data_IF_569035869485
#
_entry.id   IF_569035869485
#
_cell.length_a   1.000
_cell.length_b   1.000
_cell.length_c   1.000
_cell.angle_alpha   90.00
_cell.angle_beta   90.00
_cell.angle_gamma   90.00
#
_symmetry.space_group_name_H-M   'P 1'
#
loop_
_entity.id
_entity.type
_entity.pdbx_description
1 polymer ?
#
# COMPACT_ATOMS: atom_id res chain seq x y z
N UNK A 1 -60.31 -33.71 -29.14
CA UNK A 1 -59.68 -32.07 -29.54
C UNK A 1 -58.23 -31.64 -28.62
N UNK A 2 -57.51 -32.36 -29.56
CA UNK A 2 -56.26 -32.06 -29.52
C UNK A 2 -55.87 -30.60 -29.97
N UNK A 3 -55.59 -29.79 -29.15
CA UNK A 3 -55.07 -28.56 -29.24
C UNK A 3 -53.72 -28.31 -29.63
N UNK A 4 -53.45 -27.56 -30.84
CA UNK A 4 -52.30 -27.14 -31.99
C UNK A 4 -51.94 -25.94 -31.12
N UNK A 5 -50.89 -25.96 -30.67
CA UNK A 5 -49.65 -24.41 -30.76
C UNK A 5 -50.11 -23.47 -31.80
N UNK A 6 -50.61 -22.61 -32.09
CA UNK A 6 -50.31 -21.78 -33.24
C UNK A 6 -49.04 -21.35 -33.95
N UNK A 7 -48.13 -21.36 -33.00
CA UNK A 7 -46.01 -21.00 -33.52
C UNK A 7 -45.80 -22.63 -33.41
N UNK A 8 -44.99 -22.52 -33.98
CA UNK A 8 -44.03 -23.47 -34.09
C UNK A 8 -42.53 -22.93 -33.67
N UNK A 9 -42.59 -23.22 -31.96
CA UNK A 9 -41.27 -22.90 -31.65
C UNK A 9 -39.55 -23.45 -31.83
N UNK A 10 -40.09 -24.61 -32.71
CA UNK A 10 -38.73 -25.87 -33.15
C UNK A 10 -37.43 -25.25 -33.63
N UNK A 11 -37.62 -23.62 -33.99
CA UNK A 11 -36.15 -23.26 -34.33
C UNK A 11 -36.56 -21.11 -33.81
N UNK A 12 -36.37 -21.30 -32.21
CA UNK A 12 -35.89 -19.81 -31.98
C UNK A 12 -34.17 -20.46 -32.47
N UNK A 13 -33.74 -19.76 -33.47
CA UNK A 13 -32.30 -19.56 -33.27
C UNK A 13 -32.05 -18.28 -32.69
N UNK A 14 -31.48 -18.97 -31.51
CA UNK A 14 -30.48 -17.84 -30.37
C UNK A 14 -29.42 -17.57 -31.25
N UNK A 15 -29.23 -16.62 -32.65
CA UNK A 15 -28.11 -16.16 -32.81
C UNK A 15 -26.97 -16.26 -31.75
N UNK A 16 -26.51 -16.40 -31.09
CA UNK A 16 -25.39 -16.20 -30.47
C UNK A 16 -24.44 -15.54 -30.90
N UNK A 17 -24.06 -13.68 -31.03
CA UNK A 17 -23.23 -13.21 -31.33
C UNK A 17 -22.06 -13.83 -31.68
N UNK A 18 -21.62 -14.52 -32.63
CA UNK A 18 -20.74 -15.49 -33.65
C UNK A 18 -19.21 -14.83 -32.57
N UNK A 19 -18.76 -15.98 -32.25
CA UNK A 19 -17.18 -15.96 -31.54
C UNK A 19 -16.41 -15.21 -32.66
N UNK A 20 -16.71 -15.05 -33.42
CA UNK A 20 -16.01 -13.77 -34.18
C UNK A 20 -16.07 -12.07 -34.17
N UNK A 21 -17.15 -11.81 -34.20
CA UNK A 21 -17.78 -10.72 -33.28
C UNK A 21 -17.05 -10.07 -31.82
N UNK A 22 -17.05 -11.26 -30.83
CA UNK A 22 -16.15 -11.10 -29.91
C UNK A 22 -14.76 -11.02 -30.30
N UNK A 23 -13.68 -11.72 -31.14
CA UNK A 23 -12.85 -12.30 -31.61
C UNK A 23 -12.43 -10.47 -32.10
N UNK A 24 -13.30 -10.49 -33.13
CA UNK A 24 -12.68 -8.84 -33.68
C UNK A 24 -12.71 -7.33 -32.68
N UNK A 25 -13.66 -7.52 -31.83
CA UNK A 25 -13.74 -6.67 -30.83
C UNK A 25 -12.56 -6.68 -30.05
N UNK A 26 -12.04 -7.78 -29.58
CA UNK A 26 -10.90 -8.09 -28.74
C UNK A 26 -9.91 -7.82 -29.56
N UNK A 27 -9.73 -8.21 -31.22
CA UNK A 27 -9.07 -7.88 -31.72
C UNK A 27 -8.46 -6.77 -32.28
N UNK A 28 -9.62 -5.54 -32.23
CA UNK A 28 -9.49 -4.39 -32.73
C UNK A 28 -8.72 -3.75 -31.18
N UNK A 29 -8.80 -3.74 -30.29
CA UNK A 29 -8.26 -3.40 -29.10
C UNK A 29 -6.97 -3.80 -28.63
N UNK A 30 -5.67 -4.74 -29.43
CA UNK A 30 -5.03 -5.63 -28.54
C UNK A 30 -3.99 -4.40 -29.58
N UNK A 31 -3.10 -3.99 -28.69
CA UNK A 31 -1.90 -3.34 -28.58
C UNK A 31 -0.87 -4.37 -28.64
N UNK A 32 -0.71 -3.99 -30.66
CA UNK A 32 0.12 -4.68 -31.30
C UNK A 32 1.79 -4.23 -30.94
N UNK A 33 2.47 -5.36 -30.75
CA UNK A 33 3.80 -5.32 -30.69
C UNK A 33 4.39 -4.74 -31.54
N UNK A 34 5.17 -3.57 -31.61
CA UNK A 34 5.82 -2.98 -32.37
C UNK A 34 6.66 -3.59 -33.67
N UNK A 35 7.36 -4.35 -33.19
CA UNK A 35 8.18 -5.17 -33.94
C UNK A 35 7.24 -6.95 -34.46
N UNK A 36 6.12 -7.09 -34.09
CA UNK A 36 5.00 -8.16 -34.41
C UNK A 36 6.55 -9.16 -34.12
N UNK A 37 6.85 -9.44 -33.50
CA UNK A 37 7.87 -10.58 -32.96
C UNK A 37 6.87 -11.17 -31.62
N UNK A 38 6.81 -10.12 -30.61
CA UNK A 38 5.36 -10.83 -29.43
C UNK A 38 4.40 -11.42 -29.67
N UNK A 39 3.97 -12.38 -29.04
CA UNK A 39 2.54 -11.96 -28.98
C UNK A 39 1.92 -10.68 -27.95
N UNK A 40 0.53 -10.27 -28.29
CA UNK A 40 0.08 -8.88 -28.40
C UNK A 40 -0.01 -8.69 -26.49
N UNK A 41 -0.66 -9.83 -25.90
CA UNK A 41 -0.76 -10.37 -24.38
C UNK A 41 0.29 -9.99 -23.37
N UNK A 42 1.85 -10.65 -24.00
CA UNK A 42 3.10 -10.64 -23.07
C UNK A 42 3.67 -9.36 -23.34
N UNK A 43 3.39 -8.66 -24.93
CA UNK A 43 3.95 -6.91 -24.73
C UNK A 43 2.86 -6.06 -23.76
N UNK A 44 1.59 -6.28 -23.97
CA UNK A 44 0.97 -5.54 -22.91
C UNK A 44 1.38 -5.45 -21.53
N UNK A 45 1.81 -6.97 -21.22
CA UNK A 45 2.56 -6.90 -19.44
C UNK A 45 3.62 -6.07 -19.60
N UNK A 46 5.10 -6.15 -20.76
CA UNK A 46 6.01 -5.54 -20.29
C UNK A 46 5.68 -4.26 -20.51
N UNK A 47 4.94 -3.33 -21.38
CA UNK A 47 4.30 -2.07 -21.26
C UNK A 47 3.93 -1.55 -20.08
N UNK A 48 2.90 -2.45 -19.41
CA UNK A 48 2.44 -2.06 -18.22
C UNK A 48 3.26 -1.70 -16.99
N UNK A 49 4.41 -2.53 -17.24
CA UNK A 49 5.55 -2.38 -15.74
C UNK A 49 6.19 -1.51 -16.12
N UNK A 50 6.75 -1.21 -17.71
CA UNK A 50 7.49 -0.27 -17.69
C UNK A 50 6.63 1.41 -17.57
N UNK A 51 5.68 1.34 -17.67
CA UNK A 51 4.61 2.57 -17.58
C UNK A 51 4.52 2.16 -16.14
N UNK A 52 4.47 1.38 -15.03
CA UNK A 52 4.54 1.40 -13.83
C UNK A 52 5.74 2.00 -12.93
N UNK A 53 6.89 1.25 -13.29
CA UNK A 53 8.24 1.89 -13.03
C UNK A 53 8.69 3.45 -13.40
N UNK A 54 8.07 3.27 -14.56
CA UNK A 54 8.66 5.14 -15.15
C UNK A 54 7.70 6.29 -13.63
N UNK A 55 6.68 5.84 -14.25
CA UNK A 55 5.39 6.57 -12.90
C UNK A 55 6.16 6.44 -11.61
N UNK A 56 6.79 5.70 -11.49
CA UNK A 56 7.36 5.42 -9.69
C UNK A 56 8.12 6.33 -9.84
N UNK A 57 9.60 6.35 -10.74
CA UNK A 57 10.53 6.98 -11.01
C UNK A 57 10.08 8.30 -10.59
N UNK A 58 8.74 9.35 -11.59
CA UNK A 58 8.58 10.36 -11.50
C UNK A 58 8.38 10.49 -10.38
N UNK A 59 7.42 9.84 -9.65
CA UNK A 59 7.04 10.19 -7.94
C UNK A 59 7.95 10.48 -6.98
N UNK A 60 9.17 9.27 -7.63
CA UNK A 60 10.19 10.00 -6.30
C UNK A 60 10.81 10.70 -6.83
N UNK A 61 10.83 11.24 -7.76
CA UNK A 61 12.12 12.68 -8.39
C UNK A 61 11.15 14.30 -7.95
N UNK A 62 9.74 13.72 -7.79
CA UNK A 62 8.96 15.13 -7.37
C UNK A 62 9.00 15.08 -6.35
N UNK A 63 9.02 13.68 -5.54
CA UNK A 63 9.42 13.74 -3.85
C UNK A 63 10.64 14.65 -3.38
N UNK A 64 11.69 14.16 -4.12
CA UNK A 64 12.91 14.83 -3.96
C UNK A 64 13.09 16.14 -4.13
N UNK A 65 12.38 16.77 -5.07
CA UNK A 65 12.32 18.24 -5.15
C UNK A 65 11.81 18.32 -4.14
N UNK A 66 10.38 18.03 -3.68
CA UNK A 66 9.21 18.70 -2.39
C UNK A 66 10.78 18.92 -1.28
N UNK A 67 11.25 17.86 -0.49
CA UNK A 67 12.04 17.28 0.20
C UNK A 67 13.23 18.43 0.11
N UNK A 68 13.58 18.48 -0.86
CA UNK A 68 15.04 19.79 -1.68
C UNK A 68 14.05 21.08 -0.82
N UNK A 69 13.14 21.83 -1.66
CA UNK A 69 12.59 22.70 -1.64
C UNK A 69 12.05 23.02 0.17
N UNK A 70 11.96 21.75 0.77
CA UNK A 70 11.27 22.21 2.12
C UNK A 70 12.72 21.98 2.97
N UNK A 71 13.94 21.41 2.49
CA UNK A 71 15.31 21.94 2.93
C UNK A 71 15.76 23.35 3.02
N UNK A 72 15.58 23.80 1.65
CA UNK A 72 15.69 24.98 1.33
C UNK A 72 15.21 26.64 2.16
N UNK A 73 13.70 26.06 2.40
CA UNK A 73 12.78 26.88 2.82
C UNK A 73 13.61 26.83 4.53
N UNK A 74 14.10 26.36 4.77
CA UNK A 74 14.07 25.71 6.28
C UNK A 74 15.43 26.42 6.65
N UNK A 75 16.32 26.42 5.36
CA UNK A 75 17.87 26.88 5.47
C UNK A 75 17.31 28.72 5.47
N UNK A 76 16.96 28.88 4.44
CA UNK A 76 16.74 30.78 4.09
C UNK A 76 16.15 31.58 5.06
N UNK A 77 15.02 31.06 5.41
CA UNK A 77 14.00 31.32 5.93
C UNK A 77 12.98 30.33 6.88
N UNK A 78 14.24 30.52 8.34
CA UNK A 78 13.17 29.01 9.11
C UNK A 78 12.52 29.63 9.89
N UNK A 79 12.10 31.00 9.89
CA UNK A 79 10.58 31.68 10.54
C UNK A 79 9.76 31.33 9.70
N UNK A 80 9.25 31.12 8.30
CA UNK A 80 8.31 30.38 8.00
C UNK A 80 7.65 28.85 8.66
N UNK A 81 8.59 28.40 8.56
CA UNK A 81 8.03 26.76 8.85
C UNK A 81 8.15 26.72 10.64
N UNK A 82 8.94 27.61 12.03
CA UNK A 82 9.61 27.55 13.11
C UNK A 82 8.73 28.54 14.24
N UNK A 83 7.98 29.49 13.14
CA UNK A 83 7.63 30.84 14.00
C UNK A 83 7.12 30.58 15.94
N UNK A 84 7.11 29.10 15.97
CA UNK A 84 6.71 29.01 17.48
C UNK A 84 7.42 27.78 18.10
N UNK A 85 8.24 26.98 17.24
CA UNK A 85 8.52 26.03 18.02
C UNK A 85 10.05 25.97 17.83
N UNK A 86 10.48 25.69 19.78
CA UNK A 86 11.94 25.01 19.96
C UNK A 86 12.69 24.40 19.62
N UNK A 87 12.40 23.47 18.82
CA UNK A 87 12.71 22.40 18.41
C UNK A 87 14.29 22.74 17.42
N UNK A 88 14.86 22.32 17.61
CA UNK A 88 16.43 22.46 17.30
C UNK A 88 16.31 22.22 16.21
N UNK A 89 16.46 23.15 14.96
CA UNK A 89 16.50 23.46 12.83
C UNK A 89 17.12 22.05 12.91
N UNK A 90 18.45 21.49 13.29
CA UNK A 90 18.96 20.30 13.29
C UNK A 90 18.32 18.83 12.77
N UNK A 91 16.77 18.75 13.39
CA UNK A 91 16.09 17.64 13.62
C UNK A 91 15.41 17.94 12.06
N UNK A 92 14.89 18.81 11.48
CA UNK A 92 14.95 18.83 9.83
C UNK A 92 15.47 18.88 8.53
N UNK A 93 16.84 18.85 9.29
CA UNK A 93 17.89 18.53 8.52
C UNK A 93 18.50 16.87 8.30
N UNK A 94 17.98 16.53 9.57
CA UNK A 94 18.64 14.83 9.83
C UNK A 94 17.28 14.24 9.12
N UNK A 95 15.90 14.64 9.55
CA UNK A 95 14.75 13.91 8.91
C UNK A 95 14.95 14.16 7.39
N UNK A 96 14.98 15.23 6.58
CA UNK A 96 14.90 15.93 5.03
C UNK A 96 16.20 15.00 4.44
N UNK A 97 17.32 14.87 5.61
CA UNK A 97 18.17 14.00 4.84
C UNK A 97 18.33 12.36 4.66
N UNK A 98 17.93 12.01 5.74
CA UNK A 98 17.11 10.76 5.80
C UNK A 98 16.33 10.30 4.73
N UNK A 99 15.47 11.15 4.35
CA UNK A 99 14.31 10.92 3.69
C UNK A 99 14.92 10.96 2.37
N UNK A 100 15.67 11.62 2.12
CA UNK A 100 16.34 12.45 0.70
C UNK A 100 17.07 10.68 0.26
N UNK A 101 18.00 10.53 1.06
CA UNK A 101 18.88 9.30 1.34
C UNK A 101 17.81 7.64 0.73
N UNK A 102 16.40 7.76 1.58
CA UNK A 102 15.65 6.68 0.94
C UNK A 102 15.24 6.80 -0.56
N UNK A 103 14.65 7.88 -0.61
CA UNK A 103 14.48 8.15 -2.08
C UNK A 103 15.07 8.11 -2.65
N UNK A 104 16.71 8.60 -2.94
CA UNK A 104 17.57 8.35 -3.46
C UNK A 104 17.78 7.07 -4.11
N UNK A 105 18.00 6.03 -2.91
CA UNK A 105 17.99 4.05 -3.08
C UNK A 105 17.12 3.91 -3.65
N UNK A 106 15.99 4.34 -3.36
CA UNK A 106 14.53 3.86 -4.36
C UNK A 106 14.74 4.04 -5.63
N UNK A 107 15.61 5.43 -6.01
CA UNK A 107 15.05 5.90 -7.80
C UNK A 107 16.48 4.59 -8.16
N UNK A 108 17.98 4.60 -7.37
CA UNK A 108 18.56 3.26 -8.12
C UNK A 108 17.91 2.10 -8.09
N UNK A 109 17.07 1.68 -7.15
CA UNK A 109 16.69 0.50 -7.66
C UNK A 109 15.49 0.53 -8.49
N UNK A 110 15.22 1.75 -8.86
CA UNK A 110 13.90 1.73 -9.94
C UNK A 110 14.47 1.59 -11.32
N UNK A 111 15.55 2.08 -10.75
CA UNK A 111 16.38 2.17 -12.73
C UNK A 111 17.07 1.25 -13.07
N UNK A 112 17.72 0.65 -12.19
CA UNK A 112 17.95 -1.19 -12.10
C UNK A 112 16.75 -2.30 -12.29
N UNK A 113 15.78 -1.76 -11.76
CA UNK A 113 14.43 -2.76 -12.04
C UNK A 113 14.13 -2.34 -13.47
N UNK A 114 14.58 -1.22 -14.47
CA UNK A 114 13.81 -0.74 -15.98
C UNK A 114 14.96 -1.18 -16.75
N UNK A 115 16.15 -1.40 -16.29
CA UNK A 115 17.46 -2.07 -17.00
C UNK A 115 16.97 -3.35 -17.43
N UNK A 116 16.90 -4.56 -15.90
CA UNK A 116 16.58 -5.44 -16.14
C UNK A 116 15.20 -6.13 -16.95
N UNK A 117 14.07 -4.99 -16.76
CA UNK A 117 13.05 -5.06 -17.60
C UNK A 117 13.23 -5.02 -19.67
N UNK A 118 13.87 -4.22 -19.46
CA UNK A 118 14.55 -4.14 -21.00
C UNK A 118 15.12 -5.35 -21.13
N UNK A 119 16.52 -5.50 -21.04
CA UNK A 119 17.32 -7.15 -21.31
C UNK A 119 16.23 -8.53 -20.92
N UNK A 120 15.26 -8.46 -19.93
CA UNK A 120 14.42 -9.34 -20.21
C UNK A 120 13.41 -9.02 -21.31
N UNK A 121 13.21 -7.79 -21.67
CA UNK A 121 12.05 -8.12 -23.47
C UNK A 121 12.66 -8.73 -24.24
N UNK A 122 14.06 -8.15 -24.40
CA UNK A 122 15.37 -8.13 -25.50
C UNK A 122 15.38 -9.92 -25.47
N UNK A 123 15.33 -10.81 -24.35
CA UNK A 123 15.70 -12.20 -24.12
C UNK A 123 14.73 -13.06 -24.37
N UNK A 124 13.37 -12.59 -24.07
CA UNK A 124 12.53 -13.03 -24.36
C UNK A 124 12.05 -12.81 -25.94
N UNK A 125 12.13 -11.93 -26.72
CA UNK A 125 12.03 -11.36 -28.43
C UNK A 125 13.11 -12.47 -29.26
N UNK A 126 14.09 -12.53 -28.63
CA UNK A 126 15.23 -14.05 -29.23
C UNK A 126 14.99 -15.10 -28.95
N UNK A 127 14.11 -15.16 -28.04
CA UNK A 127 13.81 -16.48 -27.44
C UNK A 127 12.33 -17.21 -28.60
N UNK A 128 12.03 -16.26 -28.63
CA UNK A 128 10.74 -16.66 -29.63
C UNK A 128 11.46 -16.26 -31.10
N UNK A 129 12.28 -15.46 -31.28
CA UNK A 129 12.57 -15.26 -32.98
C UNK A 129 13.34 -17.25 -33.02
N UNK A 130 13.93 -17.70 -32.11
CA UNK A 130 14.23 -19.24 -32.49
C UNK A 130 13.58 -20.01 -32.56
N UNK A 131 11.89 -19.61 -32.20
CA UNK A 131 11.24 -20.61 -31.80
C UNK A 131 11.12 -21.55 -30.73
N UNK A 132 12.11 -21.02 -29.89
CA UNK A 132 12.22 -21.58 -28.36
C UNK A 132 10.63 -21.57 -27.56
N UNK A 133 9.75 -22.28 -27.34
CA UNK A 133 8.74 -22.12 -25.84
C UNK A 133 9.09 -21.50 -25.02
N UNK A 134 9.17 -20.16 -25.22
CA UNK A 134 9.98 -18.94 -23.67
C UNK A 134 8.54 -19.34 -22.62
N UNK A 135 9.92 -19.98 -21.36
CA UNK A 135 8.96 -20.18 -20.09
C UNK A 135 9.18 -19.14 -19.22
N UNK A 136 8.62 -18.23 -19.53
CA UNK A 136 8.58 -16.54 -18.91
C UNK A 136 9.71 -16.27 -18.53
N UNK A 137 10.04 -14.45 -18.96
CA UNK A 137 11.32 -14.24 -18.79
C UNK A 137 11.74 -14.02 -16.84
N UNK A 138 12.66 -14.14 -16.93
CA UNK A 138 13.49 -14.53 -15.07
C UNK A 138 12.86 -13.52 -14.33
N UNK A 139 12.73 -11.94 -15.24
CA UNK A 139 12.41 -10.91 -14.48
C UNK A 139 10.95 -10.99 -14.52
N UNK A 140 9.86 -11.58 -14.87
CA UNK A 140 8.79 -11.47 -14.81
C UNK A 140 8.03 -12.77 -13.45
N UNK A 141 9.37 -13.42 -13.31
CA UNK A 141 9.16 -14.83 -12.29
C UNK A 141 9.45 -14.04 -11.10
N UNK A 142 9.99 -12.85 -11.14
CA UNK A 142 10.54 -12.07 -9.74
C UNK A 142 9.59 -10.90 -9.89
N UNK A 143 9.22 -10.54 -10.73
CA UNK A 143 7.86 -9.55 -10.55
C UNK A 143 6.92 -10.00 -10.07
N UNK A 144 6.22 -11.33 -10.57
CA UNK A 144 5.24 -12.53 -9.89
C UNK A 144 5.31 -12.76 -8.64
N UNK A 145 6.12 -12.66 -8.20
CA UNK A 145 7.18 -12.76 -6.60
C UNK A 145 6.74 -11.34 -5.94
N UNK A 146 7.46 -10.45 -6.39
CA UNK A 146 7.00 -9.47 -5.79
C UNK A 146 6.03 -8.97 -5.38
N UNK A 147 5.57 -8.65 -6.30
CA UNK A 147 3.44 -8.81 -6.39
C UNK A 147 2.68 -9.18 -5.58
N UNK A 148 3.29 -10.84 -5.29
CA UNK A 148 2.41 -11.36 -4.13
C UNK A 148 3.27 -11.29 -2.58
N UNK A 149 4.28 -10.60 -2.38
CA UNK A 149 5.10 -9.80 -1.37
C UNK A 149 4.51 -8.77 -0.85
N UNK A 150 4.66 -7.58 -1.82
CA UNK A 150 4.06 -6.71 -1.92
C UNK A 150 2.49 -6.47 -1.25
N UNK A 151 1.22 -7.41 -1.77
CA UNK A 151 0.07 -7.53 -1.57
C UNK A 151 -0.08 -7.78 0.10
N UNK A 152 0.77 -8.80 0.61
CA UNK A 152 0.95 -8.73 2.03
C UNK A 152 1.61 -7.83 2.66
N UNK A 153 2.22 -6.57 2.25
CA UNK A 153 3.20 -5.69 3.17
C UNK A 153 2.19 -5.03 2.82
N UNK A 154 1.12 -4.17 1.93
CA UNK A 154 0.13 -3.61 2.07
C UNK A 154 -1.31 -3.66 2.89
N UNK A 155 -1.63 -5.04 2.65
CA UNK A 155 -2.56 -5.27 3.76
C UNK A 155 -1.83 -5.45 5.31
N UNK A 156 -0.82 -5.66 5.54
CA UNK A 156 -0.22 -5.47 6.83
C UNK A 156 -0.26 -3.42 7.75
N UNK A 157 0.19 -3.07 6.71
CA UNK A 157 0.58 -1.59 6.62
C UNK A 157 -1.15 -1.24 6.86
N UNK A 158 -1.90 -1.43 6.12
CA UNK A 158 -3.60 -1.19 5.80
C UNK A 158 -3.72 -1.82 7.93
N UNK A 159 -3.59 -2.63 7.84
CA UNK A 159 -4.00 -3.04 9.42
C UNK A 159 -3.45 -2.42 10.64
N UNK A 160 -2.28 -1.92 10.55
CA UNK A 160 -1.33 -1.33 11.46
C UNK A 160 -1.69 -0.05 11.35
N UNK A 161 -2.16 1.11 9.87
CA UNK A 161 -2.62 2.51 10.01
C UNK A 161 -3.92 2.36 10.18
N UNK A 162 -5.30 1.19 10.31
CA UNK A 162 -6.07 1.29 11.16
C UNK A 162 -6.43 1.04 12.38
N UNK A 163 -5.42 0.17 12.62
CA UNK A 163 -5.76 -0.52 14.32
C UNK A 163 -5.16 1.16 14.92
N UNK A 164 -3.96 1.12 14.98
CA UNK A 164 -3.73 2.63 15.64
C UNK A 164 -4.25 3.95 15.63
N UNK A 165 -4.63 4.18 14.52
CA UNK A 165 -5.38 5.40 14.18
C UNK A 165 -6.95 5.04 14.39
N UNK A 166 -7.76 4.24 14.52
CA UNK A 166 -8.58 3.66 15.18
C UNK A 166 -8.67 3.75 16.93
N UNK A 167 -7.76 3.49 17.28
CA UNK A 167 -7.56 3.34 18.96
C UNK A 167 -7.14 4.72 19.38
N UNK A 168 -5.96 5.33 18.64
CA UNK A 168 -5.80 7.11 19.01
C UNK A 168 -7.03 7.76 18.31
N UNK A 169 -8.09 7.91 17.69
CA UNK A 169 -9.28 8.08 17.38
C UNK A 169 -10.28 7.78 18.89
N UNK A 170 -10.37 6.81 19.32
CA UNK A 170 -11.35 6.22 20.36
C UNK A 170 -10.56 6.72 21.43
N UNK A 171 -9.52 6.87 21.31
CA UNK A 171 -9.13 7.76 23.31
C UNK A 171 -9.54 9.15 23.11
N UNK A 172 -9.44 9.93 22.04
CA UNK A 172 -9.50 11.18 21.74
C UNK A 172 -10.68 11.88 21.85
N UNK A 173 -11.79 10.64 21.12
CA UNK A 173 -13.30 11.15 21.20
C UNK A 173 -13.60 10.63 22.41
N UNK A 174 -13.16 9.81 23.26
CA UNK A 174 -13.49 9.34 24.51
C UNK A 174 -13.02 10.41 25.48
N UNK A 175 -11.89 11.19 25.35
CA UNK A 175 -11.27 11.79 26.42
C UNK A 175 -11.48 13.35 26.19
N UNK A 176 -12.15 14.13 24.94
CA UNK A 176 -12.84 15.03 24.12
C UNK A 176 -13.49 16.01 25.32
N UNK A 177 -14.23 15.68 26.43
CA UNK A 177 -15.12 15.91 26.88
C UNK A 177 -15.10 16.12 28.39
N UNK A 178 -14.00 15.27 28.92
CA UNK A 178 -13.26 14.70 29.97
C UNK A 178 -12.57 15.45 30.59
N UNK A 179 -13.28 16.15 32.18
CA UNK A 179 -12.67 16.97 33.15
C UNK A 179 -12.75 16.23 34.29
N UNK A 180 -11.50 15.73 34.21
CA UNK A 180 -11.33 14.54 35.77
C UNK A 180 -10.09 14.81 36.72
N UNK A 181 -10.86 15.49 37.67
CA UNK A 181 -10.00 15.42 39.32
C UNK A 181 -9.11 13.82 39.65
N UNK A 182 -8.43 13.53 39.20
CA UNK A 182 -7.86 12.66 40.39
C UNK A 182 -7.27 12.73 41.86
N UNK A 183 -8.25 12.37 42.54
CA UNK A 183 -7.38 12.57 44.12
C UNK A 183 -6.58 11.74 44.35
N UNK A 184 -5.04 12.00 44.37
CA UNK A 184 -3.90 11.08 44.50
C UNK A 184 -3.37 11.41 46.22
N UNK A 185 -4.81 10.63 47.16
CA UNK A 185 -4.83 10.58 48.34
C UNK A 185 -3.26 12.21 48.86
N UNK A 186 -2.65 11.29 49.33
CA UNK A 186 -1.56 12.00 50.15
C UNK A 186 -0.98 12.98 49.39
N UNK A 187 -1.05 13.18 48.08
CA UNK A 187 -0.38 13.80 47.23
C UNK A 187 -1.34 15.50 46.69
N UNK A 188 -2.53 15.06 47.14
CA UNK A 188 -3.40 16.54 46.92
C UNK A 188 -3.88 15.80 44.94
N UNK A 189 -5.16 16.52 44.96
CA UNK A 189 -6.07 16.72 43.56
C UNK A 189 -4.90 17.03 43.03
N UNK A 190 -4.95 16.34 41.28
CA UNK A 190 -4.04 16.42 40.34
C UNK A 190 -5.59 16.47 39.19
N UNK A 191 -5.83 17.29 38.74
CA UNK A 191 -7.14 17.98 38.16
C UNK A 191 -6.65 17.99 36.56
N UNK A 192 -7.02 16.86 36.10
CA UNK A 192 -6.34 16.47 34.55
C UNK A 192 -7.80 17.28 33.92
N UNK A 193 -7.63 18.31 33.43
CA UNK A 193 -8.85 19.38 32.21
C UNK A 193 -7.75 18.58 30.68
N UNK A 194 -8.36 16.98 30.66
CA UNK A 194 -8.02 16.43 28.60
C UNK A 194 -8.38 17.39 28.00
N UNK A 195 -10.02 18.04 27.85
CA UNK A 195 -10.26 18.75 26.83
C UNK A 195 -9.62 20.24 26.84
N UNK A 196 -8.48 21.04 28.14
CA UNK A 196 -7.84 21.43 27.90
C UNK A 196 -6.55 21.75 26.94
N UNK A 197 -6.14 20.11 27.60
CA UNK A 197 -5.01 19.56 26.99
C UNK A 197 -5.52 19.43 25.16
N UNK A 198 -6.64 18.88 25.04
CA UNK A 198 -6.78 18.99 23.56
C UNK A 198 -7.17 19.88 22.70
N UNK A 199 -7.73 21.04 23.45
CA UNK A 199 -7.58 22.06 22.91
C UNK A 199 -6.50 22.34 22.94
N UNK A 200 -5.44 22.52 23.29
CA UNK A 200 -3.68 22.82 23.20
C UNK A 200 -3.29 22.22 22.24
N UNK A 201 -3.34 20.97 21.95
CA UNK A 201 -2.73 20.58 21.23
C UNK A 201 -3.53 20.12 20.06
N UNK A 202 -4.71 20.71 19.72
CA UNK A 202 -5.54 19.83 18.15
C UNK A 202 -6.14 21.64 18.19
N UNK A 203 -6.46 22.12 18.97
CA UNK A 203 -7.31 23.33 18.73
C UNK A 203 -8.86 22.85 18.78
N UNK A 204 -9.46 22.11 17.68
CA UNK A 204 -10.44 21.69 17.65
C UNK A 204 -10.54 20.25 17.89
N UNK A 205 -11.15 19.69 18.88
CA UNK A 205 -11.42 18.17 18.87
C UNK A 205 -12.26 16.92 18.08
N UNK A 206 -13.46 17.94 17.44
CA UNK A 206 -14.33 17.69 16.76
C UNK A 206 -13.94 17.64 15.04
N UNK A 207 -12.86 18.91 15.03
CA UNK A 207 -12.64 18.85 13.67
C UNK A 207 -11.63 17.69 13.23
N UNK A 208 -10.79 17.61 14.05
CA UNK A 208 -9.35 16.48 14.21
C UNK A 208 -10.11 15.18 14.39
N UNK A 209 -10.91 14.68 14.68
CA UNK A 209 -11.39 13.56 14.60
C UNK A 209 -12.44 13.30 13.35
N UNK A 210 -12.90 14.78 12.82
CA UNK A 210 -14.19 14.07 11.55
C UNK A 210 -12.55 14.02 10.21
N UNK A 211 -11.68 15.02 10.31
CA UNK A 211 -10.73 14.63 9.40
C UNK A 211 -10.16 13.30 9.40
N UNK A 212 -9.17 12.88 10.60
CA UNK A 212 -9.60 11.21 10.80
C UNK A 212 -10.02 10.07 10.19
N UNK A 213 -11.29 10.57 10.53
CA UNK A 213 -12.91 9.74 9.98
C UNK A 213 -12.49 9.74 8.30
N UNK A 214 -12.15 11.05 7.75
CA UNK A 214 -12.55 11.25 6.26
C UNK A 214 -10.89 10.58 5.92
N UNK A 215 -9.66 11.05 6.41
CA UNK A 215 -8.39 9.89 5.55
C UNK A 215 -8.38 9.01 6.20
N UNK A 216 -9.24 8.20 7.47
CA UNK A 216 -9.20 6.29 7.40
C UNK A 216 -10.24 5.59 6.28
N UNK A 217 -11.24 6.30 6.25
CA UNK A 217 -12.70 5.88 5.12
C UNK A 217 -11.51 6.70 3.46
N UNK A 218 -10.76 7.43 3.30
CA UNK A 218 -10.43 7.32 2.05
C UNK A 218 -9.28 6.48 1.62
N UNK A 219 -7.99 6.04 3.10
CA UNK A 219 -7.49 5.64 2.80
C UNK A 219 -8.18 3.21 2.87
N UNK A 220 -8.88 2.99 3.20
CA UNK A 220 -9.69 1.61 2.89
C UNK A 220 -10.26 1.63 1.30
N UNK A 221 -10.73 3.05 0.93
CA UNK A 221 -10.98 2.83 -0.59
C UNK A 221 -9.63 2.59 -1.64
N UNK A 222 -8.54 3.49 -1.24
CA UNK A 222 -7.26 3.40 -1.59
C UNK A 222 -6.60 1.57 -1.83
N UNK A 223 -6.86 1.16 -0.56
CA UNK A 223 -6.34 -0.28 0.08
C UNK A 223 -7.14 -1.29 -1.19
N UNK A 224 -8.51 -1.13 -1.35
CA UNK A 224 -9.69 -1.84 -2.08
C UNK A 224 -8.92 -1.76 -3.32
N UNK A 225 -8.92 -0.33 -4.53
CA UNK A 225 -7.86 0.36 -5.90
C UNK A 225 -7.06 -0.53 -5.87
N UNK A 226 -5.72 -0.62 -4.80
CA UNK A 226 -4.32 -1.05 -4.95
C UNK A 226 -4.47 -3.02 -5.09
N UNK A 227 -5.49 -3.46 -4.25
CA UNK A 227 -5.88 -4.68 -3.91
C UNK A 227 -6.39 -5.77 -5.47
N UNK A 228 -7.12 -4.45 -5.92
CA UNK A 228 -7.82 -4.89 -7.67
C UNK A 228 -7.06 -4.50 -8.49
N UNK A 229 -5.94 -3.66 -8.57
CA UNK A 229 -5.47 -3.36 -9.39
C UNK A 229 -3.89 -4.48 -9.50
N UNK A 230 -3.66 -4.67 -8.19
CA UNK A 230 -2.60 -6.11 -8.41
C UNK A 230 -3.51 -7.68 -8.14
N UNK A 231 -4.52 -7.50 -8.05
CA UNK A 231 -5.22 -8.70 -8.77
C UNK A 231 -4.86 -9.04 -10.22
N UNK A 232 -5.14 -7.83 -11.16
CA UNK A 232 -5.44 -7.97 -12.12
C UNK A 232 -4.02 -7.88 -13.02
N UNK A 233 -3.01 -6.83 -12.30
CA UNK A 233 -2.03 -7.41 -12.84
C UNK A 233 -1.29 -9.03 -12.50
N UNK A 234 -1.62 -9.63 -11.52
CA UNK A 234 -1.18 -10.98 -11.19
C UNK A 234 -2.27 -11.80 -12.30
N UNK A 235 -2.92 -11.89 -12.94
CA UNK A 235 -3.71 -12.38 -14.20
C UNK A 235 -3.54 -12.12 -14.61
N UNK A 236 -2.85 -10.78 -15.55
CA UNK A 236 -2.53 -10.58 -16.86
C UNK A 236 -0.78 -11.39 -16.90
N UNK A 237 -0.18 -11.25 -15.91
CA UNK A 237 0.87 -12.26 -16.34
C UNK A 237 0.58 -13.49 -16.30
N UNK A 238 -0.33 -14.09 -15.39
CA UNK A 238 -0.87 -15.57 -15.93
C UNK A 238 -1.30 -15.97 -17.40
N UNK A 239 -2.03 -14.92 -17.38
CA UNK A 239 -2.31 -15.38 -18.93
C UNK A 239 -1.73 -14.78 -19.77
N UNK A 240 -0.58 -13.91 -19.56
CA UNK A 240 0.52 -14.09 -20.80
C UNK A 240 1.27 -14.75 -20.72
N UNK A 241 1.76 -15.86 -19.76
CA UNK A 241 3.19 -16.56 -19.88
C UNK A 241 2.75 -18.04 -19.43
N UNK A 242 1.49 -18.15 -19.23
CA UNK A 242 1.15 -19.76 -18.86
C UNK A 242 0.75 -19.73 -16.97
N UNK A 243 -0.13 -20.84 -16.97
CA UNK A 243 -0.51 -20.51 -15.61
C UNK A 243 0.67 -20.72 -14.41
N UNK A 244 -0.09 -20.59 -13.49
CA UNK A 244 0.46 -20.21 -11.26
C UNK A 244 2.18 -21.02 -11.87
N UNK A 245 1.63 -22.32 -12.14
CA UNK A 245 2.94 -23.40 -12.03
C UNK A 245 4.06 -23.25 -12.38
N UNK A 246 3.52 -22.57 -13.60
CA UNK A 246 5.06 -22.02 -13.73
C UNK A 246 6.21 -20.84 -13.68
N UNK A 247 5.68 -20.12 -12.43
CA UNK A 247 5.86 -19.27 -11.85
C UNK A 247 6.48 -19.38 -10.50
N UNK A 248 6.06 -20.28 -9.75
CA UNK A 248 5.87 -20.59 -8.48
C UNK A 248 5.44 -21.75 -7.96
N UNK A 249 6.13 -22.78 -7.07
CA UNK A 249 5.81 -23.79 -7.06
C UNK A 249 4.81 -23.81 -5.66
N UNK A 250 4.06 -24.60 -5.34
CA UNK A 250 2.83 -24.03 -3.80
C UNK A 250 3.76 -24.35 -2.70
N UNK A 251 4.60 -24.78 -2.59
CA UNK A 251 6.03 -24.72 -1.56
C UNK A 251 6.45 -24.06 -0.91
N UNK A 252 7.15 -23.04 -2.43
CA UNK A 252 7.96 -21.88 -2.29
C UNK A 252 7.05 -20.71 -2.02
N UNK A 253 5.55 -20.96 -2.64
CA UNK A 253 4.69 -19.59 -2.19
C UNK A 253 4.35 -20.20 -1.17
N UNK A 254 3.93 -20.70 -0.16
CA UNK A 254 3.53 -21.29 0.99
C UNK A 254 4.57 -20.43 1.87
N UNK A 255 6.04 -20.88 1.74
CA UNK A 255 7.22 -20.60 2.11
C UNK A 255 7.36 -19.46 2.56
N UNK A 256 7.36 -18.32 1.16
CA UNK A 256 7.64 -16.91 1.13
C UNK A 256 6.20 -16.11 1.95
N UNK A 257 5.01 -16.68 1.55
CA UNK A 257 3.72 -16.13 2.05
C UNK A 257 3.80 -15.79 4.00
N UNK A 258 4.18 -17.45 4.28
CA UNK A 258 4.13 -17.17 5.99
C UNK A 258 5.21 -16.87 6.54
N UNK A 259 6.60 -17.09 5.69
CA UNK A 259 7.56 -16.19 6.06
C UNK A 259 7.47 -14.45 6.39
N UNK A 260 7.07 -13.88 5.21
CA UNK A 260 6.74 -12.51 5.43
C UNK A 260 5.18 -12.43 6.52
N UNK A 261 4.33 -13.40 6.48
CA UNK A 261 3.68 -12.91 7.45
C UNK A 261 4.10 -12.96 9.13
N UNK A 262 4.43 -14.00 9.03
CA UNK A 262 5.24 -13.92 10.09
C UNK A 262 6.26 -12.73 10.85
N UNK A 263 7.05 -12.09 10.28
CA UNK A 263 7.54 -10.89 10.32
C UNK A 263 6.59 -9.53 10.75
N UNK A 264 5.92 -9.51 9.82
CA UNK A 264 4.98 -8.39 9.77
C UNK A 264 3.57 -8.28 11.25
N UNK A 265 3.54 -9.77 11.85
CA UNK A 265 2.88 -10.27 12.82
C UNK A 265 4.13 -9.70 14.59
N UNK A 266 5.08 -10.29 13.87
CA UNK A 266 5.80 -9.71 15.08
C UNK A 266 6.13 -8.38 15.16
N UNK A 267 6.17 -7.38 14.38
CA UNK A 267 6.28 -5.86 13.96
C UNK A 267 5.13 -5.81 14.51
N UNK A 268 3.60 -6.05 14.48
CA UNK A 268 2.68 -5.70 15.14
C UNK A 268 2.65 -5.53 16.14
N UNK A 269 3.21 -6.87 16.60
CA UNK A 269 3.30 -7.31 18.08
C UNK A 269 4.10 -6.20 19.06
N UNK A 270 5.54 -6.01 18.49
CA UNK A 270 6.19 -4.88 18.94
C UNK A 270 5.78 -3.74 18.68
N UNK A 271 4.89 -3.21 17.98
CA UNK A 271 4.51 -1.85 18.37
C UNK A 271 3.69 -1.81 19.31
N UNK A 272 2.69 -2.35 19.47
CA UNK A 272 1.48 -2.75 20.33
C UNK A 272 2.00 -2.96 21.57
N UNK A 273 3.39 -3.47 21.84
CA UNK A 273 4.03 -4.10 23.28
C UNK A 273 4.61 -2.14 23.42
N UNK A 274 4.99 -1.70 22.73
CA UNK A 274 5.76 -0.47 23.19
C UNK A 274 4.73 0.52 23.35
N UNK A 275 3.58 0.90 22.39
CA UNK A 275 2.48 1.62 22.73
C UNK A 275 1.32 1.46 23.50
N UNK A 276 0.91 0.37 24.00
CA UNK A 276 -0.04 0.06 24.35
C UNK A 276 0.19 -0.57 26.17
N UNK A 277 1.07 -1.91 25.65
CA UNK A 277 1.42 -2.80 26.99
C UNK A 277 2.53 -2.02 27.52
N UNK A 278 3.67 -1.36 27.57
CA UNK A 278 4.49 -0.67 28.48
C UNK A 278 3.82 0.85 29.30
N UNK A 279 3.35 1.36 28.57
CA UNK A 279 2.28 2.38 29.50
C UNK A 279 1.42 1.83 30.40
N UNK A 280 0.81 0.81 29.86
CA UNK A 280 0.07 0.09 30.76
C UNK A 280 0.53 -0.41 31.86
N UNK A 281 1.73 -1.20 31.81
CA UNK A 281 2.16 -1.40 32.78
C UNK A 281 2.74 -0.78 33.56
N UNK A 282 3.43 0.37 32.64
CA UNK A 282 3.94 1.25 34.36
C UNK A 282 2.79 2.21 34.73
N UNK A 283 1.46 2.31 34.49
CA UNK A 283 0.24 2.71 35.51
C UNK A 283 -0.20 1.77 36.19
N UNK A 284 -0.13 0.50 35.70
CA UNK A 284 -0.53 -0.58 37.03
C UNK A 284 0.69 -1.02 37.70
N UNK A 285 2.09 -0.73 37.58
CA UNK A 285 2.96 -0.88 38.71
C UNK A 285 2.97 0.32 39.71
N UNK A 286 2.72 2.02 39.36
CA UNK A 286 2.69 2.57 39.50
C UNK A 286 0.75 2.99 40.53
N UNK A 287 0.17 1.93 40.39
CA UNK A 287 -1.21 1.69 40.96
C UNK A 287 -0.94 1.06 42.17
N UNK A 288 0.02 -0.35 42.04
CA UNK A 288 0.23 -0.93 43.15
C UNK A 288 0.83 -0.49 43.71
N UNK A 289 2.00 0.40 44.08
CA UNK A 289 3.01 0.98 44.42
C UNK A 289 2.08 1.96 45.38
N UNK A 290 1.20 2.67 44.81
CA UNK A 290 0.28 3.74 46.09
C UNK A 290 -0.67 2.82 46.85
N UNK A 291 -1.16 1.42 46.46
CA UNK A 291 -1.92 1.34 47.66
C UNK A 291 -1.22 0.12 48.59
N UNK A 292 0.12 -0.08 48.42
CA UNK A 292 1.14 -0.28 49.25
C UNK A 292 1.17 0.59 50.71
N UNK A 293 1.32 1.53 49.96
CA UNK A 293 1.70 3.05 50.74
C UNK A 293 -0.16 3.08 51.93
N UNK A 294 -0.96 3.10 51.35
CA UNK A 294 -2.22 3.26 52.44
C UNK A 294 -2.42 2.07 53.12
#
# INVERSE_FOLDING_TARGET
MDIKPLHDTSTINIVSPSNQYNKILLESSKVKDPKGIMEASAYRVFRSEKIINFLTLILFLVAIVIVAIFLLINAFKPTLLSEKLTSSSNTYYFLGGLSSFVMFAKIISILIDLKNLKNSETSYRNEVQRGDTPNGPQYMKNAYKKIILRQIDHNWISIILLWFCSIFLGILYALKDVNTSVSLGIFGRIDFNFKELIRIMFGNANLVITIFIIVLAAWVVLHVFFALSRKKRKSDIEQSFGGKENWITDEVYEKITKGRRKIWFRIFLVINFILILVPALFLFWRWMKNRRKA
#
